data_IF_535567388749
#
_entry.id   IF_535567388749
#
_cell.length_a   1.000
_cell.length_b   1.000
_cell.length_c   1.000
_cell.angle_alpha   90.00
_cell.angle_beta   90.00
_cell.angle_gamma   90.00
#
_symmetry.space_group_name_H-M   'P 1'
#
loop_
_entity.id
_entity.type
_entity.pdbx_description
1 polymer ?
#
# COMPACT_ATOMS: atom_id res chain seq x y z
N UNK A 1 29.26 18.98 30.73
CA UNK A 1 28.50 19.88 29.95
C UNK A 1 27.71 18.63 28.73
N UNK A 2 26.55 18.41 29.22
CA UNK A 2 26.10 17.52 28.43
C UNK A 2 25.03 17.83 27.41
N UNK A 3 25.70 17.94 26.11
CA UNK A 3 24.93 18.61 24.96
C UNK A 3 23.86 17.65 24.40
N UNK A 4 22.33 18.03 24.65
CA UNK A 4 21.48 17.05 24.34
C UNK A 4 21.32 17.73 22.27
N UNK A 5 21.06 16.61 22.16
CA UNK A 5 20.92 16.77 20.26
C UNK A 5 19.37 17.45 19.87
N UNK A 6 20.05 18.91 19.80
CA UNK A 6 18.71 19.88 19.10
C UNK A 6 17.94 19.17 18.11
N UNK A 7 18.38 18.17 17.32
CA UNK A 7 17.71 17.88 16.14
C UNK A 7 16.98 16.85 16.09
N UNK A 8 15.79 16.61 16.38
CA UNK A 8 15.12 15.39 16.49
C UNK A 8 14.81 15.22 14.44
N UNK A 9 15.62 14.03 14.48
CA UNK A 9 15.27 13.30 12.98
C UNK A 9 13.82 13.30 12.40
N UNK A 10 13.40 13.51 11.42
CA UNK A 10 12.37 13.98 10.56
C UNK A 10 12.03 12.19 10.95
N UNK A 11 10.12 11.88 12.02
CA UNK A 11 9.84 10.68 11.70
C UNK A 11 9.81 9.90 10.54
N UNK A 12 10.04 8.55 10.28
CA UNK A 12 9.44 7.95 8.95
C UNK A 12 8.37 8.08 8.49
N UNK A 13 8.53 8.22 7.11
CA UNK A 13 7.30 8.34 6.26
C UNK A 13 5.94 7.00 6.61
N UNK A 14 5.12 7.73 6.74
CA UNK A 14 4.29 6.54 7.02
C UNK A 14 4.16 5.69 5.96
N UNK A 15 3.68 4.06 5.46
CA UNK A 15 3.74 3.37 4.54
C UNK A 15 2.42 3.32 3.84
N UNK A 16 2.31 3.36 2.90
CA UNK A 16 1.49 3.43 2.09
C UNK A 16 0.65 2.08 1.61
N UNK A 17 -0.27 1.62 2.60
CA UNK A 17 -1.07 0.39 2.41
C UNK A 17 -2.26 0.60 1.23
N UNK A 18 -2.53 -0.38 0.32
CA UNK A 18 -3.64 -0.49 -0.16
C UNK A 18 -4.70 -1.60 -0.09
N UNK A 19 -5.90 -1.36 -0.32
CA UNK A 19 -6.68 -2.27 -0.37
C UNK A 19 -7.29 -3.03 -1.76
N UNK A 20 -6.84 -4.23 -1.94
CA UNK A 20 -6.97 -4.57 -3.48
C UNK A 20 -7.65 -5.17 -3.58
N UNK A 21 -9.38 -5.46 -3.99
CA UNK A 21 -10.33 -5.77 -3.84
C UNK A 21 -10.48 -7.08 -5.52
N UNK A 22 -9.54 -7.15 -5.82
CA UNK A 22 -9.32 -8.17 -7.22
C UNK A 22 -10.42 -7.83 -8.18
N UNK A 23 -11.28 -6.95 -7.95
CA UNK A 23 -12.19 -6.51 -9.15
C UNK A 23 -11.53 -4.98 -10.07
N UNK A 24 -12.58 -4.99 -11.09
CA UNK A 24 -12.43 -4.04 -12.28
C UNK A 24 -11.63 -2.95 -11.72
N UNK A 25 -12.40 -1.57 -10.48
CA UNK A 25 -11.83 -0.27 -10.06
C UNK A 25 -10.90 -0.65 -9.31
N UNK A 26 -10.79 -1.70 -8.59
CA UNK A 26 -9.15 -1.40 -8.01
C UNK A 26 -8.15 -2.14 -8.75
N UNK A 27 -8.37 -2.60 -9.70
CA UNK A 27 -7.16 -2.81 -10.69
C UNK A 27 -7.03 -1.50 -11.55
N UNK A 28 -7.83 -0.88 -11.99
CA UNK A 28 -7.64 -0.31 -12.54
C UNK A 28 -6.62 1.19 -11.87
N UNK A 29 -7.11 0.85 -10.30
CA UNK A 29 -6.40 1.93 -9.39
C UNK A 29 -5.04 1.71 -9.01
N UNK A 30 -4.72 0.10 -8.94
CA UNK A 30 -3.15 0.30 -9.27
C UNK A 30 -2.39 0.13 -10.73
N UNK A 31 -3.08 -0.15 -11.82
CA UNK A 31 -2.97 0.73 -12.98
C UNK A 31 -2.47 2.01 -13.13
N UNK A 32 -3.18 2.47 -12.46
CA UNK A 32 -3.08 4.54 -12.32
C UNK A 32 -1.62 4.56 -11.48
N UNK A 33 -1.62 4.38 -10.11
CA UNK A 33 -0.70 4.58 -9.29
C UNK A 33 0.71 4.25 -10.49
N UNK A 34 0.68 2.48 -11.16
CA UNK A 34 1.92 2.41 -11.92
C UNK A 34 2.38 3.60 -12.70
N UNK A 35 1.29 4.19 -13.09
CA UNK A 35 1.46 5.11 -14.72
C UNK A 35 1.41 6.25 -14.27
N UNK A 36 1.49 6.93 -13.13
CA UNK A 36 1.70 8.24 -11.76
C UNK A 36 3.53 7.68 -11.06
N UNK A 37 3.87 6.41 -11.21
CA UNK A 37 5.42 6.35 -10.68
C UNK A 37 4.98 6.04 -9.09
N UNK A 38 3.69 5.89 -8.70
CA UNK A 38 3.09 5.91 -7.41
C UNK A 38 3.32 4.11 -6.71
N UNK A 39 4.37 3.98 -6.09
CA UNK A 39 4.52 2.16 -5.84
C UNK A 39 4.37 2.05 -3.95
N UNK A 40 2.79 0.84 -3.86
CA UNK A 40 2.46 0.90 -2.62
C UNK A 40 3.30 0.02 -2.20
N UNK A 41 3.49 0.08 -0.57
CA UNK A 41 4.68 -0.45 0.22
C UNK A 41 3.95 -1.47 0.38
N UNK A 42 2.65 -2.08 0.48
CA UNK A 42 1.84 -3.03 1.09
C UNK A 42 0.50 -2.98 -0.03
N UNK A 43 0.51 -4.17 -0.82
CA UNK A 43 -1.13 -4.41 -1.37
C UNK A 43 -1.59 -5.33 -0.49
N UNK A 44 -2.84 -5.44 -0.05
CA UNK A 44 -3.74 -6.51 0.38
C UNK A 44 -4.61 -6.60 0.35
N UNK A 45 -4.98 -8.15 0.13
CA UNK A 45 -6.18 -8.45 0.23
C UNK A 45 -6.84 -9.08 0.87
N UNK A 46 -8.53 -9.18 0.97
CA UNK A 46 -9.29 -9.95 2.19
C UNK A 46 -9.74 -11.56 1.73
N UNK A 47 -8.93 -12.44 1.89
CA UNK A 47 -9.25 -13.21 1.50
C UNK A 47 -10.44 -13.84 2.66
N UNK A 48 -11.89 -13.61 2.04
CA UNK A 48 -12.90 -13.97 2.98
C UNK A 48 -13.11 -15.35 2.69
N UNK A 49 -13.05 -16.37 1.66
CA UNK A 49 -13.80 -17.38 0.86
C UNK A 49 -15.10 -17.64 0.42
N UNK A 50 -15.54 -15.70 0.38
CA UNK A 50 -16.59 -16.12 -0.58
C UNK A 50 -16.25 -16.29 -1.89
N UNK A 51 -14.77 -16.02 -2.37
CA UNK A 51 -14.74 -15.20 -3.93
C UNK A 51 -14.78 -16.67 -4.58
N UNK A 52 -14.71 -16.00 -6.40
CA UNK A 52 -14.86 -16.72 -7.24
C UNK A 52 -13.95 -17.59 -7.22
N UNK A 53 -13.71 -18.91 -7.73
CA UNK A 53 -12.87 -19.78 -7.92
C UNK A 53 -11.96 -19.04 -9.20
N UNK A 54 -12.21 -18.52 -10.27
CA UNK A 54 -11.25 -18.14 -11.18
C UNK A 54 -10.66 -16.34 -10.01
N UNK A 55 -10.70 -16.14 -8.97
CA UNK A 55 -9.71 -15.30 -8.40
C UNK A 55 -8.48 -15.76 -8.11
N UNK A 56 -8.25 -17.23 -7.79
CA UNK A 56 -7.11 -18.17 -7.36
C UNK A 56 -6.10 -18.32 -8.49
N UNK A 57 -6.92 -18.73 -9.73
CA UNK A 57 -5.83 -19.33 -11.22
C UNK A 57 -5.19 -18.80 -12.24
#
# INVERSE_FOLDING_TARGET
>A
MRQYPLFRSPAPKPPLVVAYGLGVDSTAMLIGLQRRGVRPDLILFANTGGEKPETYL
#
